data_IF_140453302630
#
_entry.id   IF_140453302630
#
_cell.length_a   1.000
_cell.length_b   1.000
_cell.length_c   1.000
_cell.angle_alpha   90.00
_cell.angle_beta   90.00
_cell.angle_gamma   90.00
#
_symmetry.space_group_name_H-M   'P 1'
#
loop_
_entity.id
_entity.type
_entity.pdbx_description
1 polymer ?
#
# COMPACT_ATOMS: atom_id res chain seq x y z
N UNK A 1 -5.74 -0.09 19.75
CA UNK A 1 -4.30 0.72 19.50
C UNK A 1 -4.15 1.89 18.91
N UNK A 2 -3.74 2.68 19.01
CA UNK A 2 -3.91 4.07 17.92
C UNK A 2 -2.40 3.70 17.29
N UNK A 3 -2.70 3.35 15.74
CA UNK A 3 -1.07 3.99 15.36
C UNK A 3 -0.50 4.97 14.43
N UNK A 4 -1.48 5.50 14.06
CA UNK A 4 -0.74 7.15 13.91
C UNK A 4 -1.97 7.98 13.39
N UNK A 5 -1.98 9.65 13.58
CA UNK A 5 -2.99 10.46 13.43
C UNK A 5 -2.20 11.23 12.50
N UNK A 6 -2.74 12.11 11.93
CA UNK A 6 -2.23 12.76 10.90
C UNK A 6 -3.47 13.99 10.61
N UNK A 7 -3.01 15.54 10.45
CA UNK A 7 -3.41 16.14 9.68
C UNK A 7 -3.16 16.50 8.06
N UNK A 8 -4.01 16.75 7.59
CA UNK A 8 -3.85 16.69 6.17
C UNK A 8 -4.86 17.63 5.42
N UNK A 9 -4.57 18.60 4.35
CA UNK A 9 -5.57 19.73 3.25
C UNK A 9 -5.94 19.08 2.78
N UNK A 10 -7.75 19.10 2.99
CA UNK A 10 -8.37 18.61 2.19
C UNK A 10 -8.82 20.17 0.88
N UNK A 11 -9.07 21.39 1.87
CA UNK A 11 -9.61 22.39 1.32
C UNK A 11 -8.80 23.92 1.52
N UNK A 12 -9.11 24.76 0.70
CA UNK A 12 -9.06 26.00 1.44
C UNK A 12 -10.01 26.59 3.03
N UNK A 13 -10.79 25.99 3.10
CA UNK A 13 -11.82 25.83 4.15
C UNK A 13 -11.81 25.37 5.17
N UNK A 14 -11.48 23.60 4.85
CA UNK A 14 -10.98 22.60 5.77
C UNK A 14 -9.97 21.92 6.01
N UNK A 15 -9.27 21.11 6.99
CA UNK A 15 -8.56 20.26 7.13
C UNK A 15 -8.94 19.04 7.62
N UNK A 16 -8.58 18.05 7.55
CA UNK A 16 -8.91 16.82 7.66
C UNK A 16 -7.86 16.42 8.82
N UNK A 17 -8.89 15.92 9.74
CA UNK A 17 -7.84 15.31 10.85
C UNK A 17 -8.40 13.64 10.89
N UNK A 18 -7.24 12.59 11.15
CA UNK A 18 -7.61 11.28 11.05
C UNK A 18 -6.65 10.57 12.00
N UNK A 19 -7.12 9.12 12.69
CA UNK A 19 -6.54 8.21 13.28
C UNK A 19 -6.65 7.24 12.14
N UNK A 20 -5.51 6.36 12.32
CA UNK A 20 -5.53 5.13 11.61
C UNK A 20 -5.31 4.51 13.10
N UNK A 21 -6.15 3.38 13.43
CA UNK A 21 -5.94 2.38 14.18
C UNK A 21 -6.53 0.71 14.28
N UNK A 22 -6.14 0.24 15.60
CA UNK A 22 -6.78 -1.30 15.71
C UNK A 22 -7.46 -1.44 16.57
N UNK A 23 -9.10 -1.85 16.65
CA UNK A 23 -9.76 -2.23 17.89
C UNK A 23 -10.92 -3.33 17.26
N UNK A 24 -11.33 -3.56 18.33
CA UNK A 24 -12.51 -4.70 18.46
C UNK A 24 -13.63 -3.84 17.21
N UNK A 25 -14.40 -4.66 17.28
CA UNK A 25 -15.91 -4.22 16.15
C UNK A 25 -16.26 -2.95 17.12
N UNK A 26 -16.37 -1.62 16.13
CA UNK A 26 -16.85 -0.36 17.09
C UNK A 26 -17.97 -0.51 16.75
N UNK A 27 -18.74 -0.06 17.57
CA UNK A 27 -20.49 -0.05 16.83
C UNK A 27 -20.77 0.99 16.32
N UNK A 28 -21.47 1.20 14.85
CA UNK A 28 -21.56 3.01 14.28
C UNK A 28 -22.28 4.02 15.43
N UNK A 29 -22.90 3.50 16.57
CA UNK A 29 -23.20 4.57 17.78
C UNK A 29 -21.99 4.72 18.69
N UNK A 30 -21.03 4.06 18.52
CA UNK A 30 -20.32 4.43 19.62
C UNK A 30 -19.09 5.69 19.40
N UNK A 31 -19.70 6.57 20.17
CA UNK A 31 -19.43 8.27 19.98
C UNK A 31 -17.56 8.06 20.80
N UNK A 32 -17.16 8.42 19.17
CA UNK A 32 -15.79 8.58 19.33
C UNK A 32 -15.50 10.50 19.29
N UNK A 33 -14.76 10.92 19.63
CA UNK A 33 -14.71 12.61 19.98
C UNK A 33 -13.52 13.05 20.18
N UNK A 34 -12.42 14.45 19.39
CA UNK A 34 -11.55 14.70 19.32
C UNK A 34 -11.71 16.10 19.84
N UNK A 35 -10.88 16.15 21.19
CA UNK A 35 -10.81 17.62 21.40
C UNK A 35 -9.41 17.71 21.13
N UNK A 36 -9.48 19.31 21.45
CA UNK A 36 -8.70 20.57 20.61
C UNK A 36 -8.90 21.41 21.10
N UNK A 37 -7.89 22.36 21.49
CA UNK A 37 -7.74 23.90 22.26
C UNK A 37 -9.57 23.88 22.62
N UNK A 38 -9.80 23.08 23.56
CA UNK A 38 -10.95 23.09 24.14
C UNK A 38 -12.41 23.15 23.60
N UNK A 39 -12.21 22.63 21.89
CA UNK A 39 -13.34 22.62 21.21
C UNK A 39 -13.21 20.96 21.23
N UNK A 40 -14.69 20.59 20.35
CA UNK A 40 -14.89 18.98 20.45
C UNK A 40 -15.27 18.69 19.07
N UNK A 41 -14.86 17.73 18.68
CA UNK A 41 -15.58 17.21 17.17
C UNK A 41 -15.90 15.92 17.08
N UNK A 42 -16.77 15.41 16.38
CA UNK A 42 -17.28 14.26 16.96
C UNK A 42 -16.53 13.61 15.31
N UNK A 43 -16.55 12.08 15.79
CA UNK A 43 -15.17 11.68 15.08
C UNK A 43 -16.07 10.63 13.90
N UNK A 44 -16.12 10.15 12.69
CA UNK A 44 -16.73 9.45 11.79
C UNK A 44 -15.40 8.19 12.02
N UNK A 45 -16.47 7.26 12.08
CA UNK A 45 -15.94 5.52 11.83
C UNK A 45 -16.01 4.88 10.79
N UNK A 46 -14.39 4.84 9.85
CA UNK A 46 -15.15 3.84 9.09
C UNK A 46 -13.77 2.58 9.04
N UNK A 47 -14.74 1.43 8.53
CA UNK A 47 -13.51 0.34 8.63
C UNK A 47 -12.83 0.36 7.37
N UNK A 48 -11.37 0.48 7.57
CA UNK A 48 -10.32 0.63 6.47
C UNK A 48 -10.29 -0.47 5.71
N UNK A 49 -11.14 -1.81 6.19
CA UNK A 49 -11.04 -3.28 4.98
C UNK A 49 -12.55 -3.59 5.33
N UNK A 50 -13.03 -4.46 4.48
CA UNK A 50 -14.25 -4.43 4.18
C UNK A 50 -15.04 -4.90 4.86
N UNK A 51 -15.46 -4.67 6.07
CA UNK A 51 -16.13 -4.51 7.04
C UNK A 51 -15.33 -4.78 8.44
N UNK A 52 -16.67 -4.67 9.59
CA UNK A 52 -16.55 -5.28 11.02
C UNK A 52 -15.90 -6.22 11.37
N UNK A 53 -14.89 -6.79 12.28
CA UNK A 53 -14.52 -8.05 12.69
C UNK A 53 -15.55 -8.66 13.41
N UNK A 54 -15.99 -9.43 12.45
CA UNK A 54 -17.19 -10.58 13.43
C UNK A 54 -17.60 -11.62 12.93
N UNK A 55 -17.97 -11.77 11.43
CA UNK A 55 -18.77 -12.27 10.19
C UNK A 55 -17.64 -13.34 9.50
N UNK A 56 -16.54 -13.36 10.00
CA UNK A 56 -15.58 -14.02 9.39
C UNK A 56 -14.17 -14.45 10.49
N UNK A 57 -14.55 -14.68 11.37
CA UNK A 57 -13.49 -15.08 12.95
C UNK A 57 -12.34 -13.83 12.87
N UNK A 58 -12.77 -13.03 12.88
CA UNK A 58 -11.76 -11.80 13.35
C UNK A 58 -12.38 -10.97 14.56
N UNK A 59 -11.67 -10.80 15.28
CA UNK A 59 -12.03 -10.12 17.14
C UNK A 59 -11.42 -8.43 16.52
N UNK A 60 -10.43 -8.52 15.96
CA UNK A 60 -9.64 -6.46 15.82
C UNK A 60 -9.80 -6.71 14.19
N UNK A 61 -10.03 -5.53 13.96
CA UNK A 61 -9.84 -4.79 12.36
C UNK A 61 -8.95 -3.57 12.49
N UNK A 62 -9.11 -3.09 11.20
CA UNK A 62 -8.30 -1.56 11.25
C UNK A 62 -9.32 -0.77 10.82
N UNK A 63 -9.42 0.68 11.48
CA UNK A 63 -10.57 1.30 11.31
C UNK A 63 -9.85 2.47 10.99
N UNK A 64 -10.59 3.60 10.59
CA UNK A 64 -9.77 5.01 10.53
C UNK A 64 -11.06 5.58 11.21
N UNK A 65 -10.48 6.66 12.38
CA UNK A 65 -11.47 7.63 12.51
C UNK A 65 -10.91 8.69 12.16
N UNK A 66 -11.98 9.65 11.94
CA UNK A 66 -12.11 10.77 10.87
C UNK A 66 -13.18 12.23 11.19
N UNK A 67 -12.45 13.39 10.92
CA UNK A 67 -13.13 14.32 11.26
C UNK A 67 -12.81 15.92 10.15
N UNK A 68 -13.20 16.80 9.93
CA UNK A 68 -12.87 18.00 9.35
C UNK A 68 -13.08 19.11 10.69
N UNK A 69 -11.84 20.13 10.29
CA UNK A 69 -11.53 21.23 10.94
C UNK A 69 -11.58 21.93 10.10
N UNK A 70 -12.39 22.97 10.69
CA UNK A 70 -12.08 24.79 9.91
C UNK A 70 -10.45 25.04 9.97
N UNK A 71 -10.07 25.47 9.29
CA UNK A 71 -8.73 25.99 8.85
C UNK A 71 -8.12 27.22 9.68
N UNK A 72 -9.30 27.82 10.29
CA UNK A 72 -8.65 28.97 10.73
C UNK A 72 -8.39 28.39 13.12
N UNK A 73 -8.58 27.38 12.77
CA UNK A 73 -8.39 26.28 13.93
C UNK A 73 -7.21 26.11 14.24
N UNK A 74 -6.46 26.27 15.34
CA UNK A 74 -4.90 26.13 15.50
C UNK A 74 -4.75 24.49 15.73
N UNK A 75 -3.86 23.93 14.71
CA UNK A 75 -3.71 22.44 14.51
C UNK A 75 -2.57 22.16 15.43
N UNK A 76 -2.62 21.43 16.92
CA UNK A 76 -1.76 21.20 17.73
C UNK A 76 -1.25 20.10 17.16
N UNK A 77 -0.15 19.61 17.86
CA UNK A 77 0.68 18.59 17.36
C UNK A 77 0.86 17.51 18.38
N UNK A 78 -0.18 17.49 19.59
CA UNK A 78 -1.07 17.09 20.27
C UNK A 78 -2.58 16.97 20.44
N UNK A 79 -3.44 15.95 20.83
CA UNK A 79 -4.82 15.86 20.85
C UNK A 79 -5.24 14.84 22.07
N UNK A 80 -6.84 15.07 21.97
CA UNK A 80 -6.94 14.41 23.37
C UNK A 80 -8.05 13.37 22.49
N UNK A 81 -8.10 12.32 22.15
CA UNK A 81 -9.04 11.53 21.88
C UNK A 81 -9.94 10.85 22.73
N UNK A 82 -11.47 11.07 22.76
CA UNK A 82 -12.47 10.43 23.57
C UNK A 82 -13.37 9.58 23.47
N UNK A 83 -13.60 8.57 23.95
CA UNK A 83 -14.16 7.62 23.82
C UNK A 83 -14.94 7.08 25.19
N UNK A 84 -16.15 6.61 25.03
CA UNK A 84 -17.01 6.71 26.14
C UNK A 84 -16.33 5.75 27.07
N UNK A 85 -15.37 4.89 27.28
CA UNK A 85 -14.93 4.47 28.51
C UNK A 85 -13.48 4.91 28.66
N UNK A 86 -12.78 5.78 27.94
CA UNK A 86 -11.25 6.34 28.18
C UNK A 86 -11.53 7.64 27.19
N UNK A 87 -10.06 8.36 28.04
CA UNK A 87 -9.45 9.67 27.07
C UNK A 87 -7.71 9.02 27.27
N UNK A 88 -7.49 9.59 25.79
CA UNK A 88 -5.85 9.46 25.59
C UNK A 88 -5.70 10.65 24.61
N UNK A 89 -4.49 10.89 25.34
CA UNK A 89 -3.83 12.00 24.55
C UNK A 89 -2.72 11.14 23.04
N UNK A 90 -2.69 11.40 21.91
CA UNK A 90 -1.85 10.96 20.95
C UNK A 90 -1.01 12.61 20.29
N UNK A 91 0.30 12.02 19.74
CA UNK A 91 0.90 12.76 18.66
C UNK A 91 0.53 13.11 17.77
N UNK A 92 -0.08 13.84 16.97
CA UNK A 92 -0.55 14.38 15.75
C UNK A 92 0.76 14.51 14.74
N UNK A 93 0.75 14.18 13.26
CA UNK A 93 1.84 14.16 12.33
C UNK A 93 1.09 15.15 11.37
N UNK A 94 1.58 16.47 10.99
CA UNK A 94 0.99 17.62 9.90
C UNK A 94 1.54 16.68 8.28
N UNK A 95 0.49 16.43 7.99
CA UNK A 95 1.20 15.44 6.24
C UNK A 95 0.89 16.23 5.65
N UNK A 96 1.80 17.04 4.55
CA UNK A 96 1.99 18.06 3.84
C UNK A 96 0.60 19.06 3.86
N UNK A 97 0.73 20.08 4.82
CA UNK A 97 -0.43 21.04 4.79
C UNK A 97 -0.76 21.80 3.22
N UNK A 98 0.32 21.45 2.93
CA UNK A 98 0.21 22.21 1.28
C UNK A 98 0.53 21.30 -0.06
N UNK A 99 -0.26 21.80 -0.65
CA UNK A 99 -0.61 21.19 -2.16
C UNK A 99 0.41 20.64 -2.49
N UNK A 100 0.43 19.12 -2.85
CA UNK A 100 1.52 18.20 -2.72
C UNK A 100 2.87 18.97 -3.53
N UNK A 101 3.79 19.01 -3.31
CA UNK A 101 4.92 19.52 -4.04
C UNK A 101 6.34 18.71 -3.78
N UNK A 102 6.81 17.81 -4.31
CA UNK A 102 8.06 17.16 -3.90
C UNK A 102 9.11 17.24 -2.33
N UNK A 103 8.66 17.36 -1.59
CA UNK A 103 9.07 17.27 -0.25
C UNK A 103 9.20 15.49 0.25
N UNK A 104 10.72 15.48 0.34
CA UNK A 104 11.61 14.00 0.72
C UNK A 104 11.14 13.45 1.71
N UNK A 105 11.05 14.40 2.82
CA UNK A 105 11.44 13.83 4.45
C UNK A 105 10.51 12.64 4.93
N UNK A 106 9.45 11.45 4.56
CA UNK A 106 8.98 10.52 4.86
C UNK A 106 9.07 9.49 3.72
N UNK A 107 9.85 8.31 3.88
CA UNK A 107 9.68 7.42 2.79
C UNK A 107 8.81 6.19 2.85
N UNK A 108 7.19 6.06 2.62
CA UNK A 108 6.13 5.31 2.46
C UNK A 108 7.02 4.12 2.49
N UNK A 109 7.97 3.50 1.97
CA UNK A 109 8.28 2.07 1.41
C UNK A 109 8.56 1.50 3.28
N UNK A 110 9.13 2.55 4.48
CA UNK A 110 9.71 1.71 5.44
C UNK A 110 8.56 1.02 6.17
N UNK A 111 7.20 0.39 5.83
CA UNK A 111 6.34 0.16 6.39
C UNK A 111 5.44 -1.30 6.03
N UNK A 112 6.76 -2.20 5.66
CA UNK A 112 6.39 -3.74 4.66
C UNK A 112 5.11 -4.30 6.05
N UNK A 113 4.18 -4.18 5.38
CA UNK A 113 3.11 -5.37 5.64
C UNK A 113 3.34 -5.36 7.64
N UNK A 114 3.38 -4.47 8.43
CA UNK A 114 3.30 -4.33 9.78
C UNK A 114 2.48 -4.25 10.20
N UNK A 115 0.97 -3.71 10.10
CA UNK A 115 0.03 -3.74 10.75
C UNK A 115 -1.30 -4.33 10.31
N UNK A 116 -1.32 -4.55 8.26
CA UNK A 116 -2.44 -4.94 7.80
C UNK A 116 -2.61 -4.31 6.66
N UNK A 117 -3.29 -5.47 5.45
CA UNK A 117 -2.89 -4.74 3.92
C UNK A 117 -3.66 -3.30 4.02
N UNK A 118 -4.58 -2.88 4.42
CA UNK A 118 -5.27 -2.08 4.58
C UNK A 118 -4.85 -1.19 4.56
N UNK A 119 -4.71 -0.75 6.33
CA UNK A 119 -4.15 0.00 7.32
C UNK A 119 -2.47 0.84 6.21
N UNK A 120 -2.01 -0.29 5.76
CA UNK A 120 -0.59 0.08 5.33
C UNK A 120 -0.74 0.61 4.33
N UNK A 121 -1.87 0.53 3.24
CA UNK A 121 -2.11 1.24 2.18
C UNK A 121 -3.06 2.78 2.36
N UNK A 122 -3.30 2.78 3.31
CA UNK A 122 -4.17 4.27 3.85
C UNK A 122 -3.28 4.83 4.23
N UNK A 123 -2.07 3.99 5.72
CA UNK A 123 -1.13 4.94 6.40
C UNK A 123 0.05 5.60 4.97
N UNK A 124 0.43 4.47 3.93
CA UNK A 124 1.63 4.72 2.85
C UNK A 124 0.77 5.85 2.10
N UNK A 125 -0.58 6.14 1.28
CA UNK A 125 -0.98 7.28 0.87
C UNK A 125 -1.00 8.44 1.73
N UNK A 126 -1.03 8.50 2.73
CA UNK A 126 -1.13 9.54 3.56
C UNK A 126 -0.08 10.40 3.68
N UNK A 127 1.33 9.62 3.80
CA UNK A 127 2.64 10.03 3.89
C UNK A 127 3.56 10.32 2.48
N UNK A 128 2.51 10.19 1.33
CA UNK A 128 3.08 10.26 0.20
C UNK A 128 2.67 11.81 -0.78
N UNK A 129 4.42 12.38 -0.56
CA UNK A 129 4.19 13.40 -0.80
C UNK A 129 4.05 13.55 -2.62
N UNK A 130 4.01 12.50 -3.38
CA UNK A 130 3.76 12.80 -4.73
C UNK A 130 2.15 12.83 -5.37
N UNK A 131 2.30 13.36 -6.77
CA UNK A 131 0.79 13.56 -7.28
C UNK A 131 0.19 11.90 -7.69
N UNK A 132 0.83 11.25 -8.07
CA UNK A 132 0.29 9.70 -8.19
C UNK A 132 1.03 8.93 -7.16
N UNK A 133 0.32 8.01 -6.74
CA UNK A 133 0.18 6.48 -5.88
C UNK A 133 0.05 5.22 -6.55
N UNK A 134 0.72 4.66 -6.58
CA UNK A 134 -0.07 2.85 -6.89
C UNK A 134 0.27 2.13 -5.63
N UNK A 135 -0.52 1.18 -5.47
CA UNK A 135 -0.80 -0.11 -4.98
C UNK A 135 -0.28 -0.93 -5.95
N UNK A 136 0.84 -1.68 -5.72
CA UNK A 136 1.22 -2.96 -6.58
C UNK A 136 2.00 -4.02 -5.70
N UNK A 137 1.08 -4.65 -6.01
CA UNK A 137 1.33 -5.92 -4.92
C UNK A 137 3.02 -6.65 -5.56
N UNK A 138 3.90 -7.16 -4.56
CA UNK A 138 5.39 -7.47 -4.86
C UNK A 138 5.45 -8.50 -6.46
N UNK A 139 4.67 -9.40 -6.87
CA UNK A 139 4.03 -9.91 -8.18
C UNK A 139 3.29 -9.14 -9.08
N UNK A 140 2.77 -7.95 -8.58
CA UNK A 140 2.51 -7.25 -10.29
C UNK A 140 3.20 -6.61 -10.88
N UNK A 141 2.99 -5.91 -11.98
CA UNK A 141 3.93 -5.23 -12.81
C UNK A 141 2.49 -4.18 -13.99
N UNK A 142 2.51 -3.05 -13.16
CA UNK A 142 1.33 -2.74 -14.16
C UNK A 142 2.34 -1.69 -15.57
N UNK A 143 1.68 -1.76 -16.93
CA UNK A 143 2.19 -1.43 -18.08
C UNK A 143 1.53 -0.85 -18.93
N UNK A 144 1.86 0.06 -19.54
CA UNK A 144 0.98 0.91 -20.64
C UNK A 144 1.71 0.38 -22.16
N UNK A 145 1.09 0.46 -22.91
CA UNK A 145 0.77 -0.57 -24.58
C UNK A 145 1.80 0.78 -25.03
N UNK A 146 1.60 1.77 -24.77
CA UNK A 146 2.77 3.26 -25.64
C UNK A 146 2.87 3.94 -24.26
N UNK A 147 4.09 4.48 -24.74
CA UNK A 147 4.44 5.59 -23.80
C UNK A 147 4.90 5.18 -22.90
N UNK A 148 5.09 5.93 -21.85
CA UNK A 148 5.01 5.87 -20.53
C UNK A 148 3.90 5.73 -19.35
N UNK A 149 3.98 5.18 -18.55
CA UNK A 149 2.56 5.30 -17.60
C UNK A 149 2.62 6.55 -17.03
N UNK A 150 3.28 7.32 -16.77
CA UNK A 150 3.22 8.96 -16.23
C UNK A 150 3.22 9.71 -17.44
N UNK A 151 3.47 9.50 -18.38
CA UNK A 151 2.50 10.49 -19.86
C UNK A 151 0.80 10.14 -19.25
N UNK A 152 0.96 8.72 -19.55
CA UNK A 152 -0.48 8.47 -19.64
C UNK A 152 -1.66 9.25 -19.05
N UNK A 153 -1.25 8.50 -17.47
CA UNK A 153 -2.09 9.13 -16.65
C UNK A 153 -2.01 11.08 -16.74
N UNK A 154 -0.99 11.55 -16.98
CA UNK A 154 -1.02 12.88 -17.19
C UNK A 154 -1.82 13.69 -18.23
N UNK A 155 -1.93 12.79 -19.09
CA UNK A 155 -3.22 13.23 -20.57
C UNK A 155 -4.46 12.89 -19.94
N UNK A 156 -4.71 11.99 -18.94
CA UNK A 156 -6.39 11.27 -18.69
C UNK A 156 -6.44 12.57 -18.00
N UNK A 157 -5.49 12.91 -16.62
CA UNK A 157 -6.03 14.07 -15.85
C UNK A 157 -6.06 15.22 -16.59
N UNK A 158 -5.43 15.61 -17.60
CA UNK A 158 -5.33 16.92 -18.26
C UNK A 158 -7.10 16.77 -19.02
N UNK A 159 -7.49 15.67 -19.49
CA UNK A 159 -8.56 15.50 -20.09
C UNK A 159 -9.76 15.52 -19.43
N UNK A 160 -9.58 14.89 -17.95
CA UNK A 160 -10.72 15.03 -17.18
C UNK A 160 -10.49 14.95 -15.46
N UNK A 161 -9.93 16.26 -14.92
CA UNK A 161 -9.49 16.79 -13.70
C UNK A 161 -10.85 15.99 -12.83
N UNK A 162 -12.17 15.34 -13.07
CA UNK A 162 -13.11 14.43 -11.54
C UNK A 162 -12.11 13.26 -11.70
N UNK A 163 -11.11 12.73 -12.37
CA UNK A 163 -10.18 11.52 -12.68
C UNK A 163 -9.38 11.43 -11.07
N UNK A 164 -10.13 11.16 -9.75
CA UNK A 164 -8.90 10.49 -8.65
C UNK A 164 -8.20 8.84 -8.63
N UNK A 165 -8.81 7.94 -9.73
CA UNK A 165 -7.72 7.02 -10.00
C UNK A 165 -7.97 6.50 -11.10
N UNK A 166 -6.80 5.41 -11.56
CA UNK A 166 -7.03 5.19 -13.05
C UNK A 166 -6.64 3.43 -13.12
N UNK A 167 -7.54 3.17 -13.17
CA UNK A 167 -8.35 0.72 -12.98
C UNK A 167 -7.35 -0.06 -13.96
N UNK A 168 -6.14 -0.16 -13.95
CA UNK A 168 -5.40 -1.19 -14.68
C UNK A 168 -6.11 -2.36 -14.69
N UNK A 169 -6.73 -3.45 -15.58
CA UNK A 169 -7.65 -4.41 -15.09
C UNK A 169 -5.92 -5.40 -15.30
N UNK A 170 -6.39 -6.62 -14.39
CA UNK A 170 -5.55 -7.95 -14.25
C UNK A 170 -5.40 -8.35 -15.33
N UNK A 171 -4.25 -9.02 -15.77
CA UNK A 171 -3.53 -10.22 -16.97
C UNK A 171 -3.20 -11.11 -16.05
N UNK A 172 -2.70 -12.33 -16.18
CA UNK A 172 -2.13 -13.11 -15.81
C UNK A 172 -0.82 -13.26 -16.49
N UNK A 173 0.53 -13.22 -15.90
CA UNK A 173 1.54 -13.63 -16.49
C UNK A 173 2.17 -15.06 -15.61
N UNK A 174 2.52 -16.01 -16.81
CA UNK A 174 2.40 -17.54 -16.21
C UNK A 174 4.46 -17.77 -16.66
N UNK A 175 4.92 -18.92 -16.10
CA UNK A 175 5.90 -19.19 -16.35
C UNK A 175 7.22 -18.13 -16.15
N UNK A 176 6.93 -17.61 -14.95
CA UNK A 176 8.02 -16.67 -14.17
C UNK A 176 8.74 -17.99 -13.61
N UNK A 177 9.90 -17.75 -14.32
CA UNK A 177 11.01 -18.76 -13.50
C UNK A 177 11.05 -18.56 -12.37
N UNK A 178 11.27 -19.26 -11.29
CA UNK A 178 11.82 -19.45 -9.72
C UNK A 178 13.11 -19.31 -9.98
N UNK A 179 13.73 -18.96 -8.86
CA UNK A 179 15.23 -18.93 -8.75
C UNK A 179 15.73 -20.31 -8.50
N UNK A 180 16.17 -21.57 -9.85
CA UNK A 180 16.55 -22.66 -9.12
C UNK A 180 18.24 -22.03 -8.93
N UNK A 181 18.24 -22.13 -7.63
CA UNK A 181 19.82 -22.47 -7.55
C UNK A 181 20.36 -21.64 -6.34
N UNK A 182 20.99 -21.57 -6.01
CA UNK A 182 21.71 -20.47 -5.30
C UNK A 182 22.68 -18.98 -5.26
N UNK A 183 23.03 -19.10 -6.83
CA UNK A 183 23.20 -17.97 -7.27
C UNK A 183 22.34 -16.71 -7.62
N UNK A 184 22.42 -15.92 -6.68
CA UNK A 184 21.39 -15.12 -7.05
C UNK A 184 22.32 -13.54 -7.33
N UNK A 185 23.85 -13.74 -7.75
CA UNK A 185 23.90 -12.86 -8.13
C UNK A 185 24.46 -12.67 -9.52
N UNK A 186 23.71 -14.29 -10.47
CA UNK A 186 23.73 -14.39 -11.91
C UNK A 186 21.90 -14.50 -12.04
N UNK A 187 21.25 -14.19 -11.23
CA UNK A 187 19.73 -14.35 -11.56
C UNK A 187 19.33 -13.94 -12.68
N UNK A 188 18.21 -14.49 -14.07
CA UNK A 188 18.00 -14.64 -15.48
C UNK A 188 16.77 -13.63 -15.34
N UNK A 189 17.09 -12.53 -15.73
CA UNK A 189 16.00 -11.66 -15.72
C UNK A 189 15.22 -11.92 -17.47
N UNK A 190 15.80 -12.79 -18.21
CA UNK A 190 15.49 -12.80 -19.81
C UNK A 190 13.70 -12.87 -19.76
N UNK A 191 13.35 -13.97 -18.94
CA UNK A 191 11.76 -14.45 -18.73
C UNK A 191 10.93 -12.43 -18.66
N UNK A 192 11.65 -11.64 -18.58
CA UNK A 192 10.69 -9.99 -18.32
C UNK A 192 10.71 -9.87 -19.89
N UNK A 193 11.56 -10.48 -20.91
CA UNK A 193 11.80 -9.82 -21.85
C UNK A 193 10.42 -10.34 -22.95
N UNK A 194 9.97 -11.72 -22.52
CA UNK A 194 8.90 -12.21 -23.43
C UNK A 194 8.52 -13.07 -22.13
N UNK A 195 6.94 -12.74 -22.09
CA UNK A 195 6.17 -13.96 -21.12
C UNK A 195 5.02 -14.20 -21.22
N UNK A 196 4.57 -15.48 -20.87
CA UNK A 196 3.21 -16.62 -21.35
C UNK A 196 2.03 -15.64 -20.56
N UNK A 197 1.26 -15.05 -21.52
CA UNK A 197 0.26 -13.96 -20.70
C UNK A 197 -1.36 -14.80 -21.06
N UNK A 198 -2.34 -14.54 -20.03
CA UNK A 198 -3.38 -14.97 -19.75
C UNK A 198 -4.02 -13.73 -20.01
N UNK A 199 -4.40 -13.56 -21.15
CA UNK A 199 -5.13 -11.67 -21.36
C UNK A 199 -6.96 -12.02 -20.81
N UNK A 200 -7.30 -13.40 -20.90
CA UNK A 200 -8.74 -13.32 -20.83
C UNK A 200 -8.66 -14.44 -19.35
N UNK A 201 -7.85 -14.58 -18.30
CA UNK A 201 -7.84 -15.01 -16.92
C UNK A 201 -8.27 -14.60 -16.20
N UNK A 202 -8.26 -13.03 -16.20
CA UNK A 202 -9.09 -12.15 -15.01
C UNK A 202 -10.04 -11.25 -15.73
N UNK A 203 -10.96 -10.74 -15.21
CA UNK A 203 -11.83 -9.88 -16.02
C UNK A 203 -12.35 -8.49 -14.82
N UNK A 204 -12.58 -8.75 -14.21
CA UNK A 204 -12.74 -8.32 -13.02
C UNK A 204 -12.20 -7.81 -12.15
N UNK A 205 -11.00 -7.94 -11.84
CA UNK A 205 -9.69 -7.30 -10.84
C UNK A 205 -8.96 -6.38 -11.70
N UNK A 206 -8.37 -5.19 -11.03
CA UNK A 206 -7.96 -3.87 -10.94
C UNK A 206 -6.76 -4.30 -10.20
N UNK A 207 -5.86 -3.31 -10.72
CA UNK A 207 -4.30 -2.58 -9.93
C UNK A 207 -4.68 -0.69 -10.25
N UNK A 208 -5.15 0.02 -9.04
CA UNK A 208 -5.18 1.50 -8.85
C UNK A 208 -4.25 2.00 -8.99
N UNK A 209 -3.98 3.03 -9.66
CA UNK A 209 -3.10 4.33 -9.55
C UNK A 209 -3.86 5.61 -9.44
N UNK A 210 -4.03 6.22 -8.39
CA UNK A 210 -4.94 6.79 -7.37
C UNK A 210 -4.02 8.52 -7.24
N UNK A 211 -4.73 9.45 -7.13
CA UNK A 211 -4.05 10.51 -7.01
C UNK A 211 -4.76 10.67 -5.59
N UNK A 212 -3.59 10.81 -4.60
CA UNK A 212 -4.13 10.80 -2.99
C UNK A 212 -4.47 12.16 -2.56
N UNK A 213 -4.75 13.31 -3.26
CA UNK A 213 -5.73 14.33 -2.87
C UNK A 213 -6.83 13.99 -3.23
N UNK A 214 -7.51 12.86 -3.86
CA UNK A 214 -8.90 12.60 -4.46
C UNK A 214 -9.21 11.63 -4.12
N UNK A 215 -8.66 10.92 -2.70
CA UNK A 215 -9.02 9.98 -2.26
C UNK A 215 -8.93 9.59 -1.02
N UNK A 216 -9.96 9.40 -0.51
CA UNK A 216 -10.48 8.79 0.96
C UNK A 216 -9.73 7.84 2.10
N UNK A 217 -10.34 6.83 1.29
CA UNK A 217 -9.77 5.41 1.60
C UNK A 217 -9.52 4.48 -0.13
N UNK A 218 -8.01 4.31 0.37
CA UNK A 218 -7.80 3.21 -1.11
C UNK A 218 -8.10 2.22 -0.70
N UNK A 219 -8.30 0.75 -1.42
CA UNK A 219 -8.33 -0.54 -1.18
C UNK A 219 -7.02 -1.47 -2.46
N UNK A 220 -6.83 -2.81 -2.14
CA UNK A 220 -5.51 -2.96 -2.84
C UNK A 220 -5.72 -3.39 -4.22
N UNK A 221 -7.26 -3.29 -5.00
CA UNK A 221 -7.70 -3.84 -6.81
C UNK A 221 -8.94 -2.22 -6.77
N UNK A 222 -9.07 -1.52 -5.95
CA UNK A 222 -10.06 -0.35 -6.14
C UNK A 222 -10.04 0.92 -5.01
N UNK A 223 -10.54 1.86 -4.87
CA UNK A 223 -10.74 3.13 -4.42
C UNK A 223 -11.74 2.89 -3.54
N UNK A 224 -12.29 2.73 -2.21
CA UNK A 224 -13.18 2.25 -1.48
C UNK A 224 -13.79 3.57 -1.48
N UNK A 225 -13.13 4.66 -1.70
CA UNK A 225 -13.81 6.26 -1.12
C UNK A 225 -13.23 7.14 -1.83
N UNK A 226 -13.90 7.92 -2.64
CA UNK A 226 -13.65 9.00 -3.16
C UNK A 226 -13.45 10.27 -2.29
N UNK A 227 -13.03 11.40 -2.58
CA UNK A 227 -13.10 12.82 -1.90
C UNK A 227 -14.47 13.40 -2.21
N UNK A 228 -15.27 14.32 -2.01
CA UNK A 228 -16.23 15.18 -2.18
C UNK A 228 -15.38 16.23 -3.13
N UNK A 229 -15.85 16.99 -3.96
CA UNK A 229 -15.63 17.64 -4.93
C UNK A 229 -16.24 18.97 -4.32
N UNK A 230 -17.84 18.81 -4.27
CA UNK A 230 -18.74 19.40 -4.11
C UNK A 230 -19.82 18.65 -3.53
N UNK A 231 -21.09 18.75 -2.51
CA UNK A 231 -22.53 18.17 -1.44
C UNK A 231 -22.45 17.40 -2.39
N UNK A 232 -22.53 17.08 -4.36
CA UNK A 232 -23.50 16.73 -4.63
C UNK A 232 -22.44 15.61 -5.81
N UNK A 233 -21.27 16.10 -5.46
CA UNK A 233 -20.21 15.28 -6.60
C UNK A 233 -19.34 14.95 -5.99
N UNK A 234 -18.49 13.68 -6.74
CA UNK A 234 -17.09 13.20 -5.56
C UNK A 234 -16.56 12.92 -6.94
N UNK A 235 -14.78 12.96 -6.88
CA UNK A 235 -13.74 12.13 -7.70
C UNK A 235 -14.60 11.02 -8.12
N UNK A 236 -13.79 10.05 -9.23
CA UNK A 236 -14.38 9.02 -9.73
C UNK A 236 -13.17 8.05 -10.47
N UNK A 237 -13.14 7.07 -10.67
CA UNK A 237 -12.34 6.28 -11.14
C UNK A 237 -12.55 6.07 -12.39
N UNK A 238 -11.55 5.68 -13.27
CA UNK A 238 -11.96 5.61 -14.70
C UNK A 238 -11.06 3.96 -15.12
N UNK A 239 -12.24 3.22 -16.13
CA UNK A 239 -10.55 1.93 -16.48
C UNK A 239 -10.14 2.05 -17.42
N UNK A 240 -9.03 1.69 -17.78
CA UNK A 240 -7.78 2.16 -18.30
C UNK A 240 -8.25 0.55 -19.22
N UNK A 241 -8.67 1.31 -20.70
CA UNK A 241 -8.61 0.61 -21.51
C UNK A 241 -7.71 -0.55 -22.24
N UNK A 242 -7.98 -1.44 -22.24
CA UNK A 242 -6.83 -2.56 -22.11
C UNK A 242 -6.13 -2.85 -23.16
N UNK A 243 -6.10 -2.48 -23.99
CA UNK A 243 -5.20 -1.80 -25.36
C UNK A 243 -4.23 -0.68 -25.11
N UNK A 244 -4.55 -0.03 -23.96
CA UNK A 244 -3.87 1.43 -23.94
C UNK A 244 -2.69 0.76 -22.43
N UNK A 245 -3.16 0.03 -21.91
CA UNK A 245 -2.59 -0.40 -20.48
C UNK A 245 -3.04 -1.40 -19.95
N UNK A 246 -2.23 -2.13 -18.49
CA UNK A 246 -3.02 -3.06 -18.40
C UNK A 246 -1.82 -3.57 -16.66
N UNK A 247 -2.62 -4.28 -15.87
CA UNK A 247 -1.44 -4.64 -14.70
C UNK A 247 -1.16 -6.46 -14.81
N UNK A 248 -0.13 -6.61 -14.27
CA UNK A 248 0.24 -8.04 -14.52
C UNK A 248 0.47 -9.03 -13.61
N UNK A 249 -0.29 -9.87 -13.17
CA UNK A 249 -0.24 -10.73 -11.78
C UNK A 249 0.49 -12.05 -12.15
N UNK A 250 2.19 -11.59 -11.56
CA UNK A 250 2.88 -12.91 -11.76
C UNK A 250 2.22 -14.41 -10.87
N UNK A 251 2.13 -14.92 -11.35
CA UNK A 251 1.69 -16.58 -10.37
C UNK A 251 3.02 -17.02 -10.86
N UNK A 252 3.61 -17.07 -9.23
CA UNK A 252 4.88 -18.35 -9.20
C UNK A 252 4.02 -19.46 -8.67
N UNK A 253 4.80 -20.27 -8.97
CA UNK A 253 3.93 -21.93 -8.74
C UNK A 253 3.86 -22.13 -7.11
N UNK A 254 4.41 -21.49 -6.14
CA UNK A 254 4.51 -21.38 -4.87
C UNK A 254 3.40 -21.80 -4.12
N UNK A 255 1.59 -20.88 -4.56
CA UNK A 255 0.92 -20.80 -3.68
C UNK A 255 -0.73 -21.73 -4.28
N UNK A 256 -0.03 -22.27 -5.87
CA UNK A 256 -1.18 -23.39 -5.93
C UNK A 256 -0.88 -23.41 -7.64
N UNK A 257 -0.65 -24.44 -8.15
CA UNK A 257 -0.36 -24.96 -9.63
C UNK A 257 -1.20 -23.89 -10.62
N UNK A 258 -0.56 -23.34 -11.58
CA UNK A 258 -1.89 -22.66 -12.35
C UNK A 258 -1.99 -23.42 -13.24
N UNK A 259 -3.09 -23.96 -13.98
CA UNK A 259 -3.01 -24.93 -14.95
C UNK A 259 -3.01 -24.35 -16.20
N UNK A 260 -1.77 -23.96 -16.44
CA UNK A 260 -1.23 -23.59 -17.43
C UNK A 260 -2.35 -24.34 -18.95
N UNK A 261 -3.10 -23.94 -20.01
CA UNK A 261 -4.00 -24.01 -20.64
C UNK A 261 -3.72 -22.90 -22.02
N UNK A 262 -4.20 -23.52 -22.95
CA UNK A 262 -4.08 -23.19 -24.40
C UNK A 262 -4.44 -21.61 -24.31
N UNK A 263 -5.06 -21.00 -23.33
CA UNK A 263 -5.59 -19.84 -23.29
C UNK A 263 -4.17 -18.77 -23.01
N UNK A 264 -2.69 -19.49 -22.71
CA UNK A 264 -1.61 -18.20 -22.09
C UNK A 264 -0.81 -18.39 -23.93
N UNK A 265 -0.28 -17.24 -24.30
CA UNK A 265 0.36 -16.52 -25.57
C UNK A 265 1.30 -16.13 -24.79
N UNK A 266 2.40 -16.86 -25.86
CA UNK A 266 4.00 -15.84 -25.32
C UNK A 266 3.58 -14.33 -26.14
N UNK A 267 4.22 -13.39 -25.78
CA UNK A 267 3.96 -12.21 -25.58
C UNK A 267 5.73 -11.32 -25.19
N UNK A 268 5.73 -10.30 -26.36
CA UNK A 268 6.63 -9.28 -25.69
C UNK A 268 6.09 -8.52 -24.24
N UNK A 269 6.87 -8.58 -23.41
CA UNK A 269 6.21 -7.90 -22.11
C UNK A 269 7.35 -6.77 -21.61
N UNK A 270 8.27 -6.81 -21.33
CA UNK A 270 9.09 -5.46 -21.01
C UNK A 270 10.00 -5.24 -22.41
N UNK A 271 10.51 -4.14 -22.71
CA UNK A 271 11.17 -3.67 -23.23
C UNK A 271 12.54 -4.20 -22.63
N UNK A 272 13.36 -4.52 -23.83
CA UNK A 272 15.33 -4.96 -22.82
C UNK A 272 15.83 -4.09 -22.61
N UNK A 273 15.31 -3.00 -22.76
CA UNK A 273 16.19 -1.71 -22.28
C UNK A 273 16.09 -1.49 -20.89
N UNK A 274 14.64 -1.76 -20.39
CA UNK A 274 14.52 -1.82 -19.29
C UNK A 274 14.76 -2.84 -17.90
N UNK A 275 14.44 -4.28 -18.78
CA UNK A 275 15.37 -5.55 -18.08
C UNK A 275 16.53 -5.34 -18.00
N UNK A 276 17.51 -4.97 -19.11
CA UNK A 276 18.68 -4.51 -19.14
C UNK A 276 19.93 -3.96 -17.67
N UNK A 277 18.93 -2.41 -17.47
CA UNK A 277 18.55 -1.48 -16.50
C UNK A 277 18.35 -2.34 -15.10
N UNK A 278 17.19 -3.16 -15.00
CA UNK A 278 16.75 -4.58 -13.71
C UNK A 278 18.25 -5.33 -13.19
N UNK A 279 18.61 -5.69 -14.53
CA UNK A 279 19.57 -6.51 -13.91
C UNK A 279 20.84 -6.07 -13.58
N UNK A 280 21.00 -4.58 -13.86
CA UNK A 280 22.56 -4.08 -13.32
C UNK A 280 22.00 -3.23 -12.31
N UNK A 281 20.79 -2.77 -11.83
CA UNK A 281 20.48 -2.18 -10.62
C UNK A 281 20.52 -3.34 -9.68
N UNK A 282 19.98 -4.49 -9.70
CA UNK A 282 19.80 -6.02 -8.72
C UNK A 282 21.21 -6.53 -8.94
N UNK A 283 22.37 -6.58 -9.25
CA UNK A 283 23.51 -6.96 -9.45
C UNK A 283 24.29 -5.59 -8.38
N UNK A 284 24.27 -4.49 -8.53
CA UNK A 284 24.57 -3.76 -7.63
C UNK A 284 24.34 -3.57 -6.48
N UNK A 285 22.75 -3.65 -6.61
CA UNK A 285 21.82 -3.57 -4.96
C UNK A 285 22.53 -5.01 -4.25
N UNK A 286 22.46 -6.38 -4.54
CA UNK A 286 22.88 -7.58 -4.02
C UNK A 286 23.85 -7.54 -3.72
N UNK A 287 25.18 -6.84 -4.46
CA UNK A 287 26.76 -6.51 -4.30
C UNK A 287 26.80 -5.86 -2.97
N UNK A 288 25.88 -5.45 -2.54
CA UNK A 288 26.18 -4.09 -1.41
C UNK A 288 25.78 -5.09 -0.57
N UNK A 289 24.33 -5.34 -0.64
CA UNK A 289 23.97 -6.21 0.44
C UNK A 289 24.96 -7.45 1.17
N UNK A 290 25.56 -7.94 0.21
CA UNK A 290 26.03 -9.09 0.24
C UNK A 290 27.72 -8.64 1.50
N UNK A 291 27.91 -7.35 0.54
CA UNK A 291 28.85 -6.73 1.25
C UNK A 291 29.22 -6.26 2.81
N UNK A 292 27.87 -5.57 3.10
CA UNK A 292 27.54 -5.43 4.72
C UNK A 292 26.95 -6.76 5.15
N UNK A 293 27.12 -7.87 4.59
CA UNK A 293 25.94 -8.71 5.50
C UNK A 293 26.91 -9.82 4.61
N UNK A 294 28.05 -10.22 5.00
CA UNK A 294 28.86 -11.08 4.73
C UNK A 294 28.49 -12.16 5.11
N UNK A 295 27.36 -12.67 5.94
CA UNK A 295 27.05 -14.45 6.17
C UNK A 295 25.27 -13.88 6.25
N UNK A 296 24.59 -13.48 4.76
CA UNK A 296 23.25 -13.26 4.72
C UNK A 296 22.90 -14.74 4.55
N UNK A 297 22.52 -15.40 5.74
CA UNK A 297 21.80 -16.35 5.92
C UNK A 297 20.09 -15.52 5.85
N UNK A 298 19.33 -15.42 4.39
CA UNK A 298 17.89 -15.44 4.47
C UNK A 298 17.38 -16.52 5.63
N UNK A 299 17.33 -15.88 6.73
CA UNK A 299 16.55 -17.13 7.34
C UNK A 299 15.23 -17.32 6.92
N UNK A 300 14.97 -18.53 7.21
CA UNK A 300 13.39 -19.04 6.53
C UNK A 300 12.33 -18.08 7.02
N UNK A 301 12.42 -16.74 6.60
CA UNK A 301 10.95 -15.97 7.23
C UNK A 301 10.03 -16.19 6.13
N UNK A 302 10.25 -16.85 5.08
CA UNK A 302 9.28 -17.51 4.32
C UNK A 302 8.67 -18.82 4.72
N UNK A 303 9.73 -20.00 5.64
CA UNK A 303 8.71 -20.94 6.36
C UNK A 303 7.68 -20.32 7.66
N UNK A 304 8.35 -18.61 8.65
CA UNK A 304 8.14 -18.52 9.39
C UNK A 304 6.55 -17.82 9.27
N UNK A 305 6.77 -16.99 8.08
CA UNK A 305 5.92 -16.05 7.46
C UNK A 305 4.34 -17.51 7.37
N UNK A 306 5.07 -18.23 6.77
CA UNK A 306 4.07 -18.98 6.30
C UNK A 306 3.08 -20.37 7.64
N UNK A 307 4.16 -20.20 8.79
CA UNK A 307 3.77 -20.69 10.08
C UNK A 307 2.32 -20.02 10.56
N UNK A 308 2.99 -18.69 10.13
CA UNK A 308 2.31 -17.69 10.32
C UNK A 308 0.83 -17.09 9.64
N UNK A 309 1.16 -17.64 8.42
CA UNK A 309 0.08 -17.30 7.29
C UNK A 309 -1.43 -18.51 7.11
N UNK A 310 -0.96 -19.55 7.50
CA UNK A 310 -1.25 -21.04 7.32
C UNK A 310 -2.89 -20.79 8.52
N UNK A 311 -3.10 -19.39 9.45
CA UNK A 311 -4.17 -19.20 9.50
C UNK A 311 -5.26 -17.87 8.88
N UNK A 312 -4.15 -17.34 8.02
CA UNK A 312 -4.41 -15.97 7.47
C UNK A 312 -5.53 -16.28 6.08
N UNK A 313 -5.88 -17.35 5.60
CA UNK A 313 -6.59 -17.52 4.18
C UNK A 313 -7.63 -16.83 4.07
N UNK A 314 -8.83 -16.47 4.88
CA UNK A 314 -9.85 -16.25 5.07
C UNK A 314 -10.18 -15.17 6.37
N UNK A 315 -9.78 -14.84 6.98
CA UNK A 315 -10.34 -13.85 8.09
C UNK A 315 -9.22 -12.53 8.47
N UNK A 316 -8.22 -13.24 8.67
CA UNK A 316 -7.62 -11.61 9.32
C UNK A 316 -6.35 -10.90 8.96
N UNK A 317 -6.50 -10.03 8.14
CA UNK A 317 -4.66 -9.51 7.27
C UNK A 317 -4.37 -8.98 8.63
N UNK A 318 -4.34 -8.97 9.84
CA UNK A 318 -3.41 -8.46 10.73
C UNK A 318 -2.18 -9.34 11.38
N UNK A 319 -1.51 -9.44 11.01
CA UNK A 319 -0.30 -9.83 11.48
C UNK A 319 -0.16 -10.17 13.25
N UNK A 320 -0.32 -8.96 13.83
CA UNK A 320 -0.53 -9.53 15.41
C UNK A 320 -1.14 -10.41 16.06
N UNK A 321 -2.09 -10.43 15.57
CA UNK A 321 -3.18 -11.54 16.52
C UNK A 321 -2.37 -12.96 15.69
N UNK A 322 -1.86 -13.29 14.16
CA UNK A 322 -1.71 -14.58 14.18
C UNK A 322 -0.04 -14.70 14.44
N UNK A 323 0.83 -13.70 15.04
CA UNK A 323 2.24 -13.95 15.18
C UNK A 323 2.32 -13.20 16.09
N UNK A 324 2.38 -14.19 17.74
CA UNK A 324 2.64 -13.11 19.07
C UNK A 324 4.21 -13.14 18.89
N UNK A 325 5.09 -13.71 18.25
CA UNK A 325 6.59 -13.31 18.10
C UNK A 325 7.12 -12.22 16.87
N UNK A 326 5.77 -11.28 16.00
CA UNK A 326 6.34 -10.59 15.07
C UNK A 326 6.68 -9.64 15.91
N UNK A 327 6.53 -9.04 16.94
CA UNK A 327 7.29 -8.10 18.22
C UNK A 327 8.62 -7.92 18.24
N UNK A 328 8.89 -9.10 18.14
CA UNK A 328 10.56 -9.73 18.26
C UNK A 328 11.39 -9.34 16.61
N UNK A 329 10.69 -9.69 15.52
CA UNK A 329 10.83 -9.19 14.23
C UNK A 329 11.21 -8.20 13.83
N UNK A 330 10.80 -6.96 14.95
CA UNK A 330 11.23 -5.45 15.00
C UNK A 330 12.70 -5.32 14.63
N UNK A 331 13.54 -6.32 15.20
CA UNK A 331 14.74 -6.24 15.26
C UNK A 331 15.58 -6.62 14.35
N UNK A 332 14.78 -7.31 13.27
CA UNK A 332 15.28 -7.64 11.75
C UNK A 332 15.04 -6.54 10.94
N UNK A 333 13.93 -6.12 11.15
CA UNK A 333 13.83 -4.40 10.26
C UNK A 333 14.72 -3.78 10.50
N UNK A 334 15.43 -3.54 11.67
CA UNK A 334 16.34 -2.91 12.25
C UNK A 334 17.63 -3.90 12.26
N UNK A 335 17.92 -4.30 11.51
CA UNK A 335 19.03 -5.85 11.42
C UNK A 335 19.58 -5.39 12.81
N UNK A 336 19.83 -6.16 13.51
CA UNK A 336 20.61 -6.06 14.83
C UNK A 336 22.15 -6.51 14.50
N UNK A 337 22.34 -5.28 14.44
CA UNK A 337 24.29 -4.79 14.61
C UNK A 337 24.16 -4.72 15.66
N UNK A 338 24.31 -4.83 16.97
CA UNK A 338 24.44 -4.33 18.41
C UNK A 338 25.50 -3.01 18.65
N UNK A 339 24.54 -2.14 18.56
CA UNK A 339 25.83 -0.92 19.05
C UNK A 339 25.90 0.12 17.67
N UNK A 340 24.62 0.93 17.21
CA UNK A 340 25.17 1.99 16.68
C UNK A 340 24.01 2.51 16.04
N UNK A 341 23.94 3.60 16.49
CA UNK A 341 23.15 5.13 15.91
C UNK A 341 23.52 5.28 14.48
N UNK A 342 22.86 4.33 13.66
CA UNK A 342 22.75 3.78 11.94
C UNK A 342 21.67 4.49 11.56
N UNK A 343 21.54 5.31 10.38
CA UNK A 343 20.54 5.90 9.64
C UNK A 343 19.89 5.03 8.76
N UNK A 344 19.06 4.60 9.17
CA UNK A 344 17.90 3.10 7.98
C UNK A 344 18.14 3.90 6.44
N UNK A 345 18.96 3.98 5.68
CA UNK A 345 19.44 3.96 4.21
C UNK A 345 19.41 2.43 3.86
N UNK A 346 18.31 1.95 3.45
CA UNK A 346 18.16 0.63 3.01
C UNK A 346 16.79 0.73 2.37
N UNK A 347 16.85 -0.25 1.16
CA UNK A 347 15.53 0.01 0.20
C UNK A 347 15.51 -1.56 0.03
N UNK A 348 14.33 -1.81 0.48
CA UNK A 348 14.09 -3.30 0.39
C UNK A 348 14.13 -3.74 -1.59
N UNK A 349 14.82 -4.34 -1.87
CA UNK A 349 14.63 -5.50 -2.92
C UNK A 349 13.95 -6.20 -3.06
N UNK A 350 13.20 -6.51 -3.75
CA UNK A 350 12.90 -7.27 -4.96
C UNK A 350 11.91 -6.87 -5.82
#
# INVERSE_FOLDING_TARGET
MIYSAYYFYISNRTTGFQVIGYSKCRSENETTRLEMNGLVYPLRNDAVQMGCPGHIGCEIGSFRLYAEIPVHVPLPDKVKLITERSSVQIPVKKAALVQRTTQRDMDPNRNLHRLGQGSDHLDCLMRCGTKFAAIVDFDDFITTREGTILDYIQAQERNDATIGSLYFIITIVAHLQQPLGDDWLNYDFSYLETAEICDHCKHDEYKPIMMPDKVDLPFTHFVKQFRNITDNTTYKDIVVPKDQGVSHHGRYEYVNPVDYDERFTNQTFLPKQSVDKLRVNYKRILNRLMALHKNLTIADTISYMNKCSRYIAWTCQIPLHSCINMEELEDWVKFSGTGGKGSSNYIMLW
#
